data_IF_158902235342
#
_entry.id   IF_158902235342
#
_cell.length_a   1.000
_cell.length_b   1.000
_cell.length_c   1.000
_cell.angle_alpha   90.00
_cell.angle_beta   90.00
_cell.angle_gamma   90.00
#
_symmetry.space_group_name_H-M   'P 1'
#
loop_
_entity.id
_entity.type
_entity.pdbx_description
1 polymer ?
#
# COMPACT_ATOMS: atom_id res chain seq x y z
N UNK A 1 -1.14 14.13 -10.57
CA UNK A 1 -2.20 13.27 -9.39
C UNK A 1 -1.60 12.31 -10.09
N UNK A 2 -2.51 11.41 -11.51
CA UNK A 2 -2.24 9.96 -12.17
C UNK A 2 -1.57 9.60 -12.51
N UNK A 3 -0.50 10.24 -12.68
CA UNK A 3 1.06 9.98 -12.67
C UNK A 3 1.71 8.87 -12.08
N UNK A 4 1.68 10.21 -10.58
CA UNK A 4 2.42 9.65 -9.40
C UNK A 4 1.63 8.49 -8.63
N UNK A 5 0.59 8.38 -8.83
CA UNK A 5 -0.84 7.24 -8.34
C UNK A 5 0.13 6.08 -9.10
N UNK A 6 0.06 6.02 -10.76
CA UNK A 6 0.74 5.23 -11.41
C UNK A 6 2.06 4.64 -11.08
N UNK A 7 3.11 5.48 -10.70
CA UNK A 7 4.44 5.23 -10.18
C UNK A 7 4.42 4.16 -9.15
N UNK A 8 3.46 4.37 -7.82
CA UNK A 8 2.94 4.01 -6.84
C UNK A 8 2.87 2.56 -7.17
N UNK A 9 1.83 2.49 -8.07
CA UNK A 9 0.97 0.90 -8.52
C UNK A 9 2.44 0.48 -8.87
N UNK A 10 3.09 0.46 -10.02
CA UNK A 10 4.24 -0.13 -10.40
C UNK A 10 5.27 -0.66 -9.26
N UNK A 11 5.44 0.41 -8.64
CA UNK A 11 6.39 -0.29 -7.52
C UNK A 11 5.67 -1.63 -7.01
N UNK A 12 4.02 -1.28 -6.41
CA UNK A 12 3.24 -3.01 -6.03
C UNK A 12 3.42 -3.81 -7.09
N UNK A 13 3.79 -3.70 -8.32
CA UNK A 13 3.61 -4.91 -8.72
C UNK A 13 4.55 -5.61 -8.96
N UNK A 14 6.17 -4.87 -8.90
CA UNK A 14 7.10 -5.32 -8.94
C UNK A 14 8.10 -6.00 -7.41
N UNK A 15 7.77 -5.05 -6.32
CA UNK A 15 8.50 -5.46 -5.09
C UNK A 15 7.45 -4.91 -4.05
N UNK A 16 6.38 -5.29 -3.59
CA UNK A 16 5.36 -4.69 -2.54
C UNK A 16 5.64 -5.09 -1.18
N UNK A 17 6.60 -5.66 -0.98
CA UNK A 17 7.26 -5.52 0.68
C UNK A 17 8.26 -4.99 0.53
N UNK A 18 8.72 -4.24 -0.54
CA UNK A 18 9.76 -3.71 -0.08
C UNK A 18 9.48 -2.13 0.05
N UNK A 19 8.57 -1.49 -0.75
CA UNK A 19 7.85 0.10 -0.96
C UNK A 19 6.79 0.17 0.24
N UNK A 20 6.30 -0.61 0.71
CA UNK A 20 5.77 -0.35 2.15
C UNK A 20 5.60 -0.78 2.95
N UNK A 21 5.42 -0.74 4.58
CA UNK A 21 5.36 -1.17 5.72
C UNK A 21 4.93 -1.48 6.24
N UNK A 22 5.00 -3.24 6.79
CA UNK A 22 3.62 -3.89 7.73
C UNK A 22 3.31 -2.90 9.09
N UNK A 23 1.94 -2.76 8.86
CA UNK A 23 1.20 -2.30 9.99
C UNK A 23 1.47 -3.41 11.08
N UNK A 24 1.24 -2.88 12.31
CA UNK A 24 1.20 -3.64 13.70
C UNK A 24 0.03 -3.79 14.69
N UNK A 25 0.00 -4.67 15.22
CA UNK A 25 -1.02 -4.91 16.21
C UNK A 25 -1.94 -5.89 15.16
N UNK A 26 -3.56 -5.28 15.46
CA UNK A 26 -4.42 -5.92 15.10
C UNK A 26 -4.51 -5.96 12.91
N UNK A 27 -3.26 -5.26 13.02
CA UNK A 27 -2.97 -5.15 11.30
C UNK A 27 -2.29 -5.46 10.87
N UNK A 28 -1.93 -6.60 11.33
CA UNK A 28 -0.70 -7.31 10.93
C UNK A 28 -0.12 -7.34 9.27
N UNK A 29 -1.36 -8.23 9.30
CA UNK A 29 -1.36 -8.80 7.32
C UNK A 29 -1.74 -7.14 6.69
N UNK A 30 -2.02 -6.32 6.85
CA UNK A 30 -2.41 -5.03 5.74
C UNK A 30 -0.48 -4.41 5.90
N UNK A 31 -0.82 -3.60 4.93
CA UNK A 31 0.87 -2.71 4.69
C UNK A 31 0.21 -1.55 3.99
N UNK A 32 1.22 -0.71 4.51
CA UNK A 32 1.04 0.87 4.23
C UNK A 32 2.26 1.53 2.97
N UNK A 33 1.61 2.29 2.48
CA UNK A 33 2.32 2.85 1.19
C UNK A 33 2.42 4.83 1.37
N UNK A 34 3.26 5.16 1.52
CA UNK A 34 3.24 6.68 1.85
C UNK A 34 3.07 7.58 0.26
N UNK A 35 1.65 7.90 0.20
CA UNK A 35 1.09 8.59 -1.14
C UNK A 35 0.72 10.33 -0.66
N UNK A 36 1.30 11.23 -1.72
CA UNK A 36 1.34 12.18 -1.51
C UNK A 36 1.18 13.22 -0.45
N UNK A 37 2.01 12.91 0.66
CA UNK A 37 2.16 13.21 1.73
C UNK A 37 1.14 13.07 2.90
N UNK A 38 0.21 13.30 2.69
CA UNK A 38 -1.15 13.18 3.55
C UNK A 38 -1.99 11.85 3.48
N UNK A 39 -1.70 10.69 2.12
CA UNK A 39 -2.19 9.98 1.96
C UNK A 39 -1.67 8.57 2.38
N UNK A 40 -2.31 7.63 2.41
CA UNK A 40 -1.84 6.05 2.96
C UNK A 40 -2.58 5.24 2.22
N UNK A 41 -2.18 4.48 1.16
CA UNK A 41 -2.36 3.07 0.49
C UNK A 41 -2.30 1.93 1.13
N UNK A 42 -3.65 1.29 1.40
CA UNK A 42 -3.89 0.61 2.66
C UNK A 42 -3.87 -0.79 1.99
N UNK A 43 -2.86 -1.77 1.32
CA UNK A 43 -2.94 -2.77 0.78
C UNK A 43 -2.51 -4.60 1.48
N UNK A 44 -2.50 -5.16 0.95
CA UNK A 44 -2.58 -6.90 1.34
C UNK A 44 -1.58 -7.52 0.13
N UNK A 45 -0.74 -8.09 0.34
CA UNK A 45 0.23 -8.93 -0.37
C UNK A 45 -0.50 -10.42 -0.39
N UNK A 46 -0.81 -11.20 -1.45
CA UNK A 46 -0.80 -12.63 -1.67
C UNK A 46 -0.04 -13.49 -2.52
N UNK A 47 0.63 -13.68 -1.62
CA UNK A 47 2.15 -14.51 -2.16
C UNK A 47 1.71 -15.78 -3.00
N UNK A 48 1.02 -16.65 -2.67
CA UNK A 48 0.32 -17.97 -3.74
C UNK A 48 -0.25 -17.33 -4.99
N UNK A 49 -1.27 -15.95 -4.89
CA UNK A 49 -1.72 -16.02 -6.13
C UNK A 49 -0.86 -14.90 -6.94
N UNK A 50 -0.07 -14.26 -6.38
CA UNK A 50 1.00 -13.01 -6.42
C UNK A 50 0.10 -11.64 -6.87
N UNK A 51 -0.74 -11.52 -5.48
CA UNK A 51 -1.64 -10.89 -6.56
C UNK A 51 -1.49 -9.42 -5.19
N UNK A 52 -1.66 -8.04 -5.50
CA UNK A 52 -1.66 -7.09 -4.57
C UNK A 52 -2.82 -6.52 -4.22
N UNK A 53 -4.00 -5.97 -3.60
CA UNK A 53 -4.84 -5.55 -3.32
C UNK A 53 -4.70 -4.19 -2.63
N UNK A 54 -5.25 -3.23 -2.91
CA UNK A 54 -5.68 -2.15 -2.49
C UNK A 54 -6.75 -2.02 -1.44
N UNK A 55 -7.02 -2.02 -0.71
CA UNK A 55 -8.24 -2.05 0.13
C UNK A 55 -8.54 -0.42 0.48
N UNK A 56 -7.75 0.48 0.66
CA UNK A 56 -8.36 1.86 1.05
C UNK A 56 -6.49 2.96 0.20
N UNK A 57 -7.31 3.69 0.13
CA UNK A 57 -6.77 4.69 0.13
C UNK A 57 -7.02 6.11 1.53
N UNK A 58 -6.27 6.01 2.30
CA UNK A 58 -6.91 7.01 3.31
C UNK A 58 -5.57 8.48 3.90
N UNK A 59 -6.37 9.66 4.31
CA UNK A 59 -5.84 10.67 5.00
C UNK A 59 -5.45 10.01 6.11
N UNK A 60 -3.41 10.49 6.13
CA UNK A 60 -2.86 10.13 7.26
C UNK A 60 -3.46 9.80 8.79
N UNK A 61 -4.61 11.38 9.09
CA UNK A 61 -5.65 10.98 10.28
C UNK A 61 -6.62 10.59 10.11
N UNK A 62 -7.05 9.66 9.36
CA UNK A 62 -7.89 8.67 9.46
C UNK A 62 -7.53 7.64 9.90
N UNK A 63 -6.25 7.36 10.65
CA UNK A 63 -5.92 5.56 11.08
C UNK A 63 -6.63 5.62 12.53
#
# INVERSE_FOLDING_TARGET
MQRRFADKIRKLKENPGVHGKPLRGDLHSYWELYFENKFRIIYVIDYNEKTVTIEAIKHKDEF
#
